data_IF_180479463829
#
_entry.id   IF_180479463829
#
_cell.length_a   1.000
_cell.length_b   1.000
_cell.length_c   1.000
_cell.angle_alpha   90.00
_cell.angle_beta   90.00
_cell.angle_gamma   90.00
#
_symmetry.space_group_name_H-M   'P 1'
#
loop_
_entity.id
_entity.type
_entity.pdbx_description
1 polymer ?
#
# COMPACT_ATOMS: atom_id res chain seq x y z
N UNK A 1 -59.91 41.47 -4.71
CA UNK A 1 -57.91 40.35 -4.93
C UNK A 1 -58.31 40.28 -3.52
N UNK A 2 -58.00 38.70 -3.44
CA UNK A 2 -56.97 38.42 -1.94
C UNK A 2 -55.85 37.98 -2.21
N UNK A 3 -54.45 38.68 -1.64
CA UNK A 3 -53.26 38.80 -1.82
C UNK A 3 -53.34 37.04 -0.93
N UNK A 4 -52.74 36.22 -1.21
CA UNK A 4 -52.12 34.79 -0.64
C UNK A 4 -50.48 35.26 -0.04
N UNK A 5 -50.28 35.16 1.33
CA UNK A 5 -49.06 35.72 2.01
C UNK A 5 -48.72 34.04 1.74
N UNK A 6 -47.64 33.40 0.85
CA UNK A 6 -47.17 32.21 0.74
C UNK A 6 -46.26 32.73 1.77
N UNK A 7 -46.44 31.68 2.91
CA UNK A 7 -45.46 31.68 4.31
C UNK A 7 -44.24 30.80 3.50
N UNK A 8 -43.19 30.83 3.61
CA UNK A 8 -41.54 30.42 3.56
C UNK A 8 -40.96 30.17 4.46
N UNK A 9 -41.48 28.59 5.07
CA UNK A 9 -40.98 27.94 5.91
C UNK A 9 -39.42 27.40 5.63
N UNK A 10 -38.28 27.88 6.02
CA UNK A 10 -36.69 27.71 6.03
C UNK A 10 -36.99 26.83 6.96
N UNK A 11 -36.57 25.62 6.23
CA UNK A 11 -35.63 24.34 7.38
C UNK A 11 -34.32 24.77 7.50
N UNK A 12 -33.69 25.16 8.48
CA UNK A 12 -32.33 25.04 9.01
C UNK A 12 -32.36 23.75 9.52
N UNK A 13 -31.43 22.94 8.57
CA UNK A 13 -30.64 21.62 9.24
C UNK A 13 -29.43 22.23 9.65
N UNK A 14 -28.93 22.36 10.83
CA UNK A 14 -27.82 22.08 11.26
C UNK A 14 -27.67 20.91 11.52
N UNK A 15 -26.67 20.75 10.03
CA UNK A 15 -25.61 19.48 10.22
C UNK A 15 -24.68 19.72 11.20
N UNK A 16 -25.39 19.50 12.64
CA UNK A 16 -23.94 19.12 13.38
C UNK A 16 -23.28 18.64 13.04
N UNK A 17 -21.63 18.86 12.14
CA UNK A 17 -20.54 18.05 12.24
C UNK A 17 -20.19 17.03 14.11
N UNK A 18 -20.91 16.09 14.04
CA UNK A 18 -20.03 15.65 15.06
C UNK A 18 -18.55 15.71 15.40
N UNK A 19 -18.36 16.86 15.71
CA UNK A 19 -16.36 16.39 15.83
C UNK A 19 -16.10 15.51 16.87
N UNK A 20 -15.52 14.09 15.67
CA UNK A 20 -15.22 13.01 16.70
C UNK A 20 -13.70 13.36 17.65
N UNK A 21 -13.85 13.32 18.83
CA UNK A 21 -12.73 13.93 19.14
C UNK A 21 -12.13 12.51 19.34
N UNK A 22 -10.80 12.30 19.07
CA UNK A 22 -10.12 11.47 19.37
C UNK A 22 -8.79 11.94 20.86
N UNK A 23 -9.63 11.20 22.51
CA UNK A 23 -9.79 11.44 23.84
C UNK A 23 -7.74 11.65 24.18
N UNK A 24 -7.30 11.22 23.19
CA UNK A 24 -5.47 10.76 23.53
C UNK A 24 -5.13 11.88 24.37
N UNK A 25 -5.49 13.10 24.29
CA UNK A 25 -4.80 14.20 25.84
C UNK A 25 -5.80 13.62 27.10
N UNK A 26 -6.18 12.29 27.44
CA UNK A 26 -6.40 12.01 29.01
C UNK A 26 -6.02 10.31 28.69
N UNK A 27 -4.60 9.78 28.31
CA UNK A 27 -3.78 9.14 27.77
C UNK A 27 -2.94 9.25 29.25
N UNK A 28 -2.17 7.68 29.63
CA UNK A 28 -1.00 8.09 30.39
C UNK A 28 0.17 7.49 29.85
N UNK A 29 1.40 7.32 30.12
CA UNK A 29 2.62 6.21 29.35
C UNK A 29 1.55 4.62 29.79
N UNK A 30 0.73 4.22 30.77
CA UNK A 30 -0.17 3.29 30.69
C UNK A 30 -0.85 2.67 29.88
N UNK A 31 -1.40 3.52 28.98
CA UNK A 31 -2.47 3.14 27.95
C UNK A 31 -1.50 2.83 26.49
N UNK A 32 -1.85 1.53 25.89
CA UNK A 32 -0.67 1.15 24.83
C UNK A 32 -1.20 0.99 23.49
N UNK A 33 -0.97 2.02 22.63
CA UNK A 33 -1.02 1.77 21.50
C UNK A 33 -1.19 1.01 20.40
N UNK A 34 -1.32 0.21 19.32
CA UNK A 34 -0.43 -0.58 18.42
C UNK A 34 0.08 0.20 17.93
N UNK A 35 1.92 0.19 18.16
CA UNK A 35 2.64 1.27 17.45
C UNK A 35 3.88 0.75 16.73
N UNK A 36 4.43 1.54 15.81
CA UNK A 36 5.71 0.93 15.80
C UNK A 36 6.60 2.30 16.64
N UNK A 37 7.47 1.25 17.59
CA UNK A 37 8.26 2.09 18.42
C UNK A 37 9.98 2.17 18.17
N UNK A 38 10.46 3.54 17.45
CA UNK A 38 11.70 3.45 17.63
C UNK A 38 12.54 3.87 18.54
N UNK A 39 13.16 2.49 18.28
CA UNK A 39 14.17 2.28 19.71
C UNK A 39 15.22 3.16 19.12
N UNK A 40 15.99 3.99 20.62
CA UNK A 40 17.30 4.64 20.29
C UNK A 40 17.50 5.93 19.83
N UNK A 41 15.75 6.58 19.52
CA UNK A 41 15.54 7.45 18.85
C UNK A 41 15.76 9.34 19.65
N UNK A 42 16.53 8.98 21.05
CA UNK A 42 16.10 10.19 21.29
C UNK A 42 17.40 11.13 21.47
N UNK A 43 16.97 12.54 21.52
CA UNK A 43 17.24 13.96 20.72
C UNK A 43 17.63 13.73 18.97
N UNK A 44 16.70 12.89 18.30
CA UNK A 44 16.74 12.32 16.91
C UNK A 44 15.82 13.28 16.34
N UNK A 45 15.85 13.65 15.61
CA UNK A 45 14.84 14.19 14.67
C UNK A 45 13.52 12.83 14.35
N UNK A 46 12.34 12.95 14.68
CA UNK A 46 11.11 12.07 14.42
C UNK A 46 10.78 12.95 12.33
N UNK A 47 10.56 12.35 11.61
CA UNK A 47 10.45 12.68 10.30
C UNK A 47 8.94 12.40 9.77
N UNK A 48 8.39 12.85 9.19
CA UNK A 48 6.93 12.36 9.09
C UNK A 48 6.88 11.12 7.32
N UNK A 49 5.99 10.37 8.01
CA UNK A 49 6.42 9.09 6.84
C UNK A 49 5.16 8.85 6.43
N UNK A 50 4.69 10.11 5.66
CA UNK A 50 3.94 11.04 4.80
C UNK A 50 3.65 11.58 4.63
N UNK A 51 3.12 12.59 3.34
CA UNK A 51 2.49 13.52 3.07
C UNK A 51 1.36 14.02 3.35
N UNK A 52 1.09 15.05 3.85
CA UNK A 52 -0.39 15.57 5.05
C UNK A 52 -0.32 16.68 5.38
N UNK A 53 -1.39 17.13 6.43
CA UNK A 53 -1.78 18.19 7.20
C UNK A 53 -1.63 17.95 8.53
N UNK A 54 -0.60 19.37 9.21
CA UNK A 54 -1.30 18.47 10.62
C UNK A 54 -2.06 18.56 11.22
N UNK A 55 -3.07 17.85 11.76
CA UNK A 55 -4.81 18.18 11.80
C UNK A 55 -5.03 18.26 13.13
N UNK A 56 -3.90 18.34 14.27
CA UNK A 56 -4.16 18.53 15.46
C UNK A 56 -2.59 18.60 16.75
N UNK A 57 -2.33 19.23 17.21
CA UNK A 57 -0.89 18.88 18.51
C UNK A 57 -2.03 18.76 19.60
N UNK A 58 -1.70 17.59 20.36
CA UNK A 58 -1.95 17.95 21.94
C UNK A 58 -1.01 16.79 23.24
N UNK A 59 -0.76 17.34 24.05
CA UNK A 59 -0.26 16.74 25.41
C UNK A 59 -0.91 15.60 26.11
N UNK A 60 -0.70 14.34 26.48
CA UNK A 60 -0.66 13.45 26.72
C UNK A 60 -0.96 14.04 28.47
N UNK A 61 -1.50 13.11 29.32
CA UNK A 61 -1.08 13.35 31.36
C UNK A 61 0.28 13.54 31.42
N UNK A 62 0.95 12.84 31.03
CA UNK A 62 2.50 12.76 31.18
C UNK A 62 3.53 13.95 30.25
N UNK A 63 2.52 15.08 29.81
CA UNK A 63 3.03 16.18 29.21
C UNK A 63 3.97 16.30 28.07
N UNK A 64 3.46 15.14 27.43
CA UNK A 64 4.26 14.46 25.89
C UNK A 64 3.57 14.88 24.98
N UNK A 65 4.20 15.00 24.35
CA UNK A 65 3.21 15.44 22.69
C UNK A 65 2.97 14.08 22.03
N UNK A 66 1.70 14.81 21.36
CA UNK A 66 1.13 13.78 19.79
C UNK A 66 0.93 14.63 19.00
N UNK A 67 1.13 14.02 18.00
CA UNK A 67 0.77 14.79 16.84
C UNK A 67 0.29 14.50 15.62
N UNK A 68 -0.70 14.99 15.10
CA UNK A 68 -1.76 14.51 14.33
C UNK A 68 -1.65 14.73 12.84
N UNK A 69 -1.14 13.67 11.68
CA UNK A 69 -0.89 13.96 10.71
C UNK A 69 -2.16 13.37 9.42
N UNK A 70 -2.95 14.00 9.30
CA UNK A 70 -3.74 13.61 8.43
C UNK A 70 -3.78 13.55 7.18
N UNK A 71 -3.60 12.64 6.49
CA UNK A 71 -3.43 11.96 5.02
C UNK A 71 -4.01 10.78 4.33
N UNK A 72 -4.21 10.51 3.81
CA UNK A 72 -5.03 9.84 3.12
C UNK A 72 -3.80 8.14 2.06
N UNK A 73 -4.83 7.25 1.89
CA UNK A 73 -4.33 5.85 1.39
C UNK A 73 -5.24 5.80 0.25
N UNK A 74 -5.06 5.09 -1.21
CA UNK A 74 -5.28 4.40 -2.02
C UNK A 74 -5.39 3.48 -2.39
N UNK A 75 -6.21 2.20 -1.94
CA UNK A 75 -5.76 0.80 -2.26
C UNK A 75 -7.22 -0.12 -3.06
N UNK A 76 -6.80 -1.38 -3.49
CA UNK A 76 -8.00 -1.87 -4.12
C UNK A 76 -8.08 -2.54 -3.03
N UNK A 77 -9.75 -3.20 -3.28
CA UNK A 77 -10.11 -4.15 -2.35
C UNK A 77 -11.84 -4.65 -3.32
N UNK A 78 -12.33 -5.50 -3.18
CA UNK A 78 -13.33 -5.53 -4.02
C UNK A 78 -13.09 -5.89 -5.55
N UNK A 79 -12.01 -5.57 -5.83
CA UNK A 79 -11.64 -5.36 -7.47
C UNK A 79 -11.78 -3.49 -7.71
N UNK A 80 -12.32 -2.74 -6.09
CA UNK A 80 -12.61 -1.36 -6.65
C UNK A 80 -11.23 -0.42 -5.67
N UNK A 81 -10.96 0.50 -6.40
CA UNK A 81 -10.01 1.28 -6.12
C UNK A 81 -11.15 2.09 -4.48
N UNK A 82 -10.10 2.08 -3.72
CA UNK A 82 -11.04 3.06 -2.70
C UNK A 82 -9.64 4.07 -2.11
N UNK A 83 -10.45 5.46 -1.65
CA UNK A 83 -9.56 6.18 -0.89
C UNK A 83 -10.08 6.30 0.18
N UNK A 84 -9.08 6.32 1.07
CA UNK A 84 -9.39 6.61 2.57
C UNK A 84 -8.67 7.58 3.42
N UNK A 85 -9.69 8.23 4.46
CA UNK A 85 -8.31 9.54 4.77
C UNK A 85 -8.16 8.50 6.20
N UNK A 86 -6.90 9.10 6.74
CA UNK A 86 -6.40 8.62 8.28
C UNK A 86 -5.53 9.48 9.05
N UNK A 87 -5.87 8.99 10.58
CA UNK A 87 -4.18 9.97 10.63
C UNK A 87 -2.97 8.92 11.14
N UNK A 88 -1.91 9.64 10.87
CA UNK A 88 -0.97 9.12 11.50
C UNK A 88 -0.53 9.67 12.45
N UNK A 89 -0.51 9.01 13.59
CA UNK A 89 0.16 9.79 15.22
C UNK A 89 1.55 9.60 15.51
N UNK A 90 2.18 10.91 15.74
CA UNK A 90 3.06 10.53 16.37
C UNK A 90 3.64 10.99 17.93
N UNK A 91 3.46 9.74 18.71
CA UNK A 91 3.59 10.02 19.92
C UNK A 91 5.32 10.19 20.78
N UNK A 92 5.24 10.66 22.48
CA UNK A 92 5.96 11.03 22.55
C UNK A 92 7.17 11.74 22.44
N UNK A 93 6.74 12.82 21.60
CA UNK A 93 7.42 13.86 21.22
C UNK A 93 8.22 14.91 22.41
N UNK A 94 9.07 15.09 22.79
CA UNK A 94 9.76 16.17 23.75
C UNK A 94 9.45 17.81 23.22
N UNK A 95 9.65 17.97 21.96
CA UNK A 95 9.61 18.94 21.41
C UNK A 95 9.06 19.38 19.79
N UNK A 96 8.14 19.64 19.56
CA UNK A 96 7.42 20.25 18.34
C UNK A 96 8.01 21.00 17.56
N UNK A 97 7.99 20.85 15.93
CA UNK A 97 8.74 21.39 15.58
C UNK A 97 7.59 22.35 14.44
N UNK A 98 6.60 21.77 14.01
CA UNK A 98 5.62 22.03 13.26
C UNK A 98 4.34 22.79 13.73
N UNK A 99 3.32 23.13 13.24
CA UNK A 99 2.08 23.67 13.84
C UNK A 99 1.04 23.06 12.70
N UNK A 100 -0.14 23.42 13.81
CA UNK A 100 -1.25 22.96 13.37
C UNK A 100 -2.03 23.76 12.33
N UNK A 101 -2.18 22.59 11.24
CA UNK A 101 -2.56 23.28 9.85
C UNK A 101 -1.58 23.06 8.39
N UNK A 102 -0.38 23.12 9.18
CA UNK A 102 0.74 22.90 8.48
C UNK A 102 0.49 21.92 7.23
N UNK A 103 0.98 22.22 6.00
CA UNK A 103 1.46 21.32 4.70
C UNK A 103 2.41 20.55 4.83
N UNK A 104 2.78 19.84 5.19
CA UNK A 104 3.95 18.67 5.37
C UNK A 104 4.34 17.31 3.90
N UNK A 105 5.22 17.10 3.96
CA UNK A 105 5.38 16.24 3.25
C UNK A 105 6.73 15.38 3.95
N UNK A 106 6.79 14.19 3.05
CA UNK A 106 7.43 12.84 3.11
C UNK A 106 8.95 13.50 3.65
N UNK A 107 9.60 12.93 5.05
CA UNK A 107 10.51 12.99 5.56
C UNK A 107 11.00 14.91 6.37
N UNK A 108 9.79 15.44 6.39
CA UNK A 108 9.83 16.60 7.26
C UNK A 108 9.62 16.62 8.60
N UNK A 109 10.70 17.10 9.09
CA UNK A 109 10.91 16.90 10.44
C UNK A 109 9.93 17.40 11.77
N UNK A 110 9.18 16.90 12.09
CA UNK A 110 8.33 16.78 13.04
C UNK A 110 8.21 17.19 14.75
N UNK A 111 9.12 16.78 15.01
CA UNK A 111 9.76 17.20 16.60
C UNK A 111 11.39 16.58 16.85
N UNK A 112 11.57 16.62 18.19
CA UNK A 112 12.79 15.89 18.84
C UNK A 112 12.22 14.65 19.67
N UNK A 113 12.52 13.40 19.73
CA UNK A 113 12.08 12.56 20.19
C UNK A 113 12.16 12.40 21.47
N UNK A 114 11.58 11.90 22.74
CA UNK A 114 11.86 10.85 24.36
C UNK A 114 12.81 10.08 23.05
N UNK A 115 13.10 9.15 24.28
CA UNK A 115 13.61 7.47 23.92
C UNK A 115 12.06 6.49 24.11
N UNK A 116 11.62 6.08 23.19
CA UNK A 116 10.82 5.37 22.85
C UNK A 116 9.84 6.28 22.03
N UNK A 117 9.50 7.08 21.62
CA UNK A 117 8.93 7.77 20.25
C UNK A 117 8.25 6.35 19.86
N UNK A 118 7.09 6.84 19.32
CA UNK A 118 6.21 5.59 18.31
C UNK A 118 5.38 6.36 17.37
N UNK A 119 5.02 5.59 16.09
CA UNK A 119 4.26 6.04 15.65
C UNK A 119 2.67 4.76 15.17
N UNK A 120 1.81 5.35 15.49
CA UNK A 120 0.65 5.00 15.29
C UNK A 120 -0.35 5.31 14.36
N UNK A 121 -1.66 4.29 13.95
CA UNK A 121 -2.56 4.91 13.16
C UNK A 121 -4.08 4.98 13.30
N UNK A 122 -4.79 5.67 12.85
CA UNK A 122 -6.12 6.05 13.70
C UNK A 122 -7.17 5.93 12.55
N UNK A 123 -7.85 4.64 12.48
CA UNK A 123 -9.21 4.97 11.11
C UNK A 123 -10.79 5.14 12.15
N UNK A 124 -11.49 5.68 11.62
CA UNK A 124 -12.69 5.75 11.49
C UNK A 124 -13.49 4.31 12.19
N UNK A 125 -12.87 3.88 11.45
CA UNK A 125 -13.75 2.51 10.96
C UNK A 125 -12.59 1.26 10.96
N UNK A 126 -13.18 0.26 10.99
CA UNK A 126 -12.11 -1.13 10.50
C UNK A 126 -12.15 -1.37 9.38
N UNK A 127 -11.15 -0.40 8.71
CA UNK A 127 -10.71 -0.68 7.19
C UNK A 127 -10.10 -2.12 6.80
N UNK A 128 -10.44 -2.13 5.59
CA UNK A 128 -9.80 -3.43 4.99
C UNK A 128 -8.32 -3.08 4.76
N UNK A 129 -7.53 -1.80 4.70
CA UNK A 129 -6.53 -1.17 4.47
C UNK A 129 -5.58 -1.65 5.95
N UNK A 130 -5.50 -1.17 7.02
CA UNK A 130 -4.63 -1.72 8.01
C UNK A 130 -5.33 -3.24 8.51
N UNK A 131 -6.61 -3.64 8.40
CA UNK A 131 -6.89 -4.96 8.40
C UNK A 131 -6.05 -5.32 7.69
N UNK A 132 -5.37 -5.07 6.49
CA UNK A 132 -4.79 -6.43 5.94
C UNK A 132 -3.00 -6.38 6.04
N UNK A 133 -2.71 -5.22 6.77
CA UNK A 133 -1.31 -5.06 6.65
C UNK A 133 -0.71 -4.92 8.06
N UNK A 134 -1.84 -4.84 8.79
CA UNK A 134 -1.11 -4.77 10.59
C UNK A 134 -0.90 -6.29 10.79
N UNK A 135 -0.12 -6.52 11.71
CA UNK A 135 0.30 -7.96 12.36
C UNK A 135 -0.29 -8.01 13.66
N UNK A 136 -0.59 -6.42 14.46
CA UNK A 136 -1.47 -6.64 15.46
C UNK A 136 -3.19 -6.84 15.67
N UNK A 137 -3.50 -6.74 16.46
CA UNK A 137 -5.02 -6.30 16.51
C UNK A 137 -5.05 -4.92 16.62
N UNK A 138 -6.28 -4.31 15.85
CA UNK A 138 -6.87 -2.95 16.42
C UNK A 138 -7.12 -2.58 17.70
N UNK A 139 -7.19 -1.64 18.36
CA UNK A 139 -7.96 -1.16 19.54
C UNK A 139 -8.46 -0.30 19.09
N UNK A 140 -9.96 -0.49 19.86
CA UNK A 140 -10.67 0.55 19.37
C UNK A 140 -11.06 1.21 20.49
N UNK A 141 -10.86 2.85 20.34
CA UNK A 141 -11.09 3.86 21.83
C UNK A 141 -11.82 4.91 21.00
N UNK A 142 -12.54 5.19 22.17
CA UNK A 142 -13.66 6.20 21.56
C UNK A 142 -14.67 5.88 20.18
N UNK A 143 -14.41 6.88 19.04
CA UNK A 143 -14.80 6.14 17.75
C UNK A 143 -14.17 5.75 17.19
N UNK A 144 -13.21 5.85 16.88
CA UNK A 144 -11.57 4.97 16.46
C UNK A 144 -11.04 3.79 16.66
N UNK A 145 -10.20 3.38 15.78
CA UNK A 145 -9.66 2.53 15.57
C UNK A 145 -8.26 2.71 15.32
N UNK A 146 -7.16 2.30 16.38
CA UNK A 146 -5.87 2.27 15.98
C UNK A 146 -5.19 1.18 16.11
N UNK A 147 -4.20 1.19 14.56
CA UNK A 147 -3.15 -0.04 14.16
C UNK A 147 -1.61 0.42 14.70
N UNK A 148 -1.27 -0.39 14.18
CA UNK A 148 -0.09 -0.30 13.51
C UNK A 148 0.52 -0.19 12.61
N UNK A 149 1.14 0.85 12.22
CA UNK A 149 1.23 1.40 10.66
C UNK A 149 2.11 0.32 10.25
N UNK A 150 2.72 -0.77 9.86
CA UNK A 150 3.27 -1.64 9.61
C UNK A 150 3.46 -1.75 7.86
N UNK A 151 2.46 -0.80 7.28
CA UNK A 151 2.57 -0.67 5.78
C UNK A 151 3.71 0.66 5.65
N UNK A 152 4.16 1.64 6.53
CA UNK A 152 5.04 2.58 6.35
C UNK A 152 6.45 2.01 6.32
N UNK A 153 6.81 0.53 6.73
CA UNK A 153 8.00 -0.09 6.89
C UNK A 153 7.89 -0.51 5.46
N UNK A 154 9.33 0.33 4.24
CA UNK A 154 9.10 -0.10 3.15
C UNK A 154 9.89 -1.21 2.70
N UNK A 155 10.10 -2.12 4.27
CA UNK A 155 10.55 -3.45 3.89
C UNK A 155 8.59 -4.72 3.55
N UNK A 156 7.74 -4.22 4.24
CA UNK A 156 6.65 -4.77 3.88
C UNK A 156 5.94 -4.66 2.91
N UNK A 157 5.47 -6.06 2.17
CA UNK A 157 4.55 -5.46 1.21
C UNK A 157 3.07 -5.08 1.36
N UNK A 158 3.38 -3.81 0.54
CA UNK A 158 1.45 -3.41 0.49
C UNK A 158 0.79 -4.40 -0.54
N UNK A 159 0.13 -5.06 -0.14
CA UNK A 159 -0.59 -6.01 -0.92
C UNK A 159 -1.78 -5.76 -1.52
N UNK A 160 -2.63 -4.39 -0.71
CA UNK A 160 -3.60 -4.14 -1.42
C UNK A 160 -3.05 -2.80 -2.62
N UNK A 161 -2.18 -2.34 -2.76
CA UNK A 161 -1.51 -1.40 -3.74
C UNK A 161 -1.91 -1.87 -4.75
N UNK A 162 -1.50 -3.31 -5.10
CA UNK A 162 -1.77 -4.22 -6.53
C UNK A 162 -3.11 -4.57 -6.88
N UNK A 163 -3.47 -4.19 -8.18
CA UNK A 163 -4.34 -3.79 -8.80
C UNK A 163 -5.01 -5.12 -8.92
N UNK A 164 -6.10 -5.99 -8.23
CA UNK A 164 -6.58 -7.02 -8.75
C UNK A 164 -7.16 -7.38 -10.09
N UNK A 165 -6.88 -7.97 -10.82
CA UNK A 165 -7.40 -8.19 -12.48
C UNK A 165 -7.86 -10.17 -12.37
N UNK A 166 -9.00 -10.10 -13.48
CA UNK A 166 -9.53 -11.22 -13.39
C UNK A 166 -9.33 -12.23 -14.62
N UNK A 167 -8.26 -11.41 -15.71
CA UNK A 167 -7.61 -12.47 -16.70
C UNK A 167 -6.50 -11.96 -16.90
N UNK A 168 -5.32 -12.42 -16.78
CA UNK A 168 -3.74 -11.84 -17.20
C UNK A 168 -3.72 -11.86 -18.08
N UNK A 169 -4.12 -12.83 -19.10
CA UNK A 169 -4.14 -12.88 -20.59
C UNK A 169 -4.76 -11.28 -20.99
N UNK A 170 -6.05 -11.15 -20.59
CA UNK A 170 -6.93 -9.81 -21.28
C UNK A 170 -6.10 -8.53 -20.72
N UNK A 171 -5.64 -8.63 -19.51
CA UNK A 171 -4.84 -7.30 -19.00
C UNK A 171 -3.29 -7.22 -20.07
N UNK A 172 -2.35 -8.07 -20.26
CA UNK A 172 -1.39 -8.29 -20.77
C UNK A 172 -1.66 -7.70 -22.45
N UNK A 173 -2.83 -7.94 -22.66
CA UNK A 173 -3.28 -7.52 -23.93
C UNK A 173 -3.93 -6.28 -24.40
N UNK A 174 -4.00 -5.96 -23.13
CA UNK A 174 -4.21 -4.48 -23.34
C UNK A 174 -3.39 -3.26 -22.86
N UNK A 175 -2.38 -4.28 -21.85
CA UNK A 175 -0.43 -3.51 -21.77
C UNK A 175 0.06 -3.11 -22.78
N UNK A 176 0.17 -4.54 -23.76
CA UNK A 176 0.57 -4.24 -25.42
C UNK A 176 0.23 -3.31 -26.06
N UNK A 177 -1.08 -3.20 -26.18
CA UNK A 177 -2.03 -2.46 -26.97
C UNK A 177 -1.99 -1.02 -26.70
N UNK A 178 -1.72 -0.70 -25.30
CA UNK A 178 -1.18 0.88 -25.24
C UNK A 178 0.02 1.63 -25.43
N UNK A 179 0.80 0.15 -25.47
CA UNK A 179 2.67 0.56 -25.87
C UNK A 179 2.17 0.85 -27.37
N UNK A 180 0.88 0.19 -28.05
CA UNK A 180 1.34 -0.01 -29.22
C UNK A 180 0.78 1.89 -29.54
N UNK A 181 -0.31 2.13 -29.11
CA UNK A 181 -0.68 3.38 -29.10
C UNK A 181 -0.01 4.51 -28.71
N UNK A 182 0.77 4.42 -27.61
CA UNK A 182 2.25 5.37 -27.45
C UNK A 182 2.85 5.78 -28.32
N UNK A 183 3.07 5.30 -29.29
CA UNK A 183 4.05 5.05 -30.83
C UNK A 183 3.48 5.70 -31.78
N UNK A 184 3.88 7.15 -31.91
CA UNK A 184 3.44 7.76 -33.35
C UNK A 184 4.58 7.97 -34.19
N UNK A 185 5.75 7.87 -33.48
CA UNK A 185 6.56 7.32 -34.65
C UNK A 185 8.15 6.21 -34.42
N UNK A 186 8.35 5.75 -35.60
CA UNK A 186 9.27 4.72 -35.95
C UNK A 186 10.61 4.42 -35.47
N UNK A 187 11.28 5.80 -34.79
CA UNK A 187 12.35 5.88 -34.69
C UNK A 187 12.42 4.97 -33.17
N UNK A 188 11.38 5.23 -32.47
CA UNK A 188 11.44 4.47 -30.78
C UNK A 188 10.70 3.46 -30.55
N UNK A 189 11.09 2.04 -31.17
CA UNK A 189 11.72 1.26 -30.96
C UNK A 189 13.10 0.88 -30.39
N UNK A 190 12.76 1.64 -29.04
CA UNK A 190 13.45 0.93 -28.19
C UNK A 190 13.36 -0.61 -27.35
N UNK A 191 14.05 -0.87 -27.60
CA UNK A 191 14.10 -2.33 -27.71
C UNK A 191 13.66 -3.66 -26.19
N UNK A 192 13.44 -2.04 -25.12
CA UNK A 192 13.13 -2.02 -23.69
C UNK A 192 11.96 -1.23 -23.68
N UNK A 193 10.63 -0.94 -23.66
CA UNK A 193 9.95 -0.45 -22.90
C UNK A 193 8.93 -0.82 -22.01
N UNK A 194 9.11 0.64 -20.85
CA UNK A 194 8.96 1.00 -19.80
C UNK A 194 7.38 1.37 -19.84
N UNK A 195 6.35 1.26 -19.70
CA UNK A 195 5.15 1.82 -19.23
C UNK A 195 4.55 2.54 -18.35
N UNK A 196 4.00 3.17 -17.57
CA UNK A 196 3.51 3.28 -16.32
C UNK A 196 3.39 1.59 -15.45
N UNK A 197 4.57 1.89 -14.50
CA UNK A 197 4.51 0.25 -13.67
C UNK A 197 3.25 0.41 -13.21
N UNK A 198 2.26 -0.75 -13.96
CA UNK A 198 1.25 -1.53 -13.29
C UNK A 198 1.92 -2.45 -12.44
N UNK A 199 0.98 -2.20 -11.38
CA UNK A 199 0.90 -3.03 -9.51
C UNK A 199 -0.17 -3.77 -10.01
N UNK A 200 -0.28 -5.16 -10.83
CA UNK A 200 -1.23 -6.15 -10.70
C UNK A 200 -1.19 -7.64 -9.45
N UNK A 201 -2.14 -7.44 -9.12
CA UNK A 201 -2.08 -8.69 -8.42
C UNK A 201 -3.41 -9.83 -8.99
N UNK A 202 -2.57 -11.22 -9.67
CA UNK A 202 -3.48 -11.84 -10.05
C UNK A 202 -3.16 -13.66 -10.00
N UNK A 203 -3.77 -14.66 -10.28
CA UNK A 203 -3.74 -15.92 -9.54
C UNK A 203 -3.64 -16.83 -10.89
N UNK A 204 -2.38 -17.36 -10.72
CA UNK A 204 -2.03 -18.49 -11.33
C UNK A 204 -1.69 -19.57 -10.61
N UNK A 205 -1.79 -20.77 -11.38
CA UNK A 205 -1.14 -22.33 -10.65
C UNK A 205 0.09 -22.41 -11.66
N UNK A 206 1.18 -22.89 -10.76
CA UNK A 206 2.61 -23.58 -11.49
C UNK A 206 2.99 -24.61 -11.27
N UNK A 207 2.95 -25.16 -13.26
CA UNK A 207 2.97 -26.48 -13.55
C UNK A 207 4.49 -27.17 -12.67
N UNK A 208 5.32 -26.08 -13.07
CA UNK A 208 6.52 -26.57 -12.07
C UNK A 208 6.97 -25.25 -11.70
N UNK A 209 8.23 -25.31 -10.68
CA UNK A 209 8.72 -24.19 -10.02
C UNK A 209 10.06 -23.63 -10.96
N UNK A 210 10.26 -22.11 -10.79
CA UNK A 210 10.73 -21.65 -11.43
C UNK A 210 12.50 -22.22 -11.78
N UNK A 211 12.75 -21.67 -12.60
CA UNK A 211 14.03 -22.42 -13.39
C UNK A 211 15.09 -21.42 -13.00
N UNK A 212 16.16 -21.36 -13.30
CA UNK A 212 17.04 -19.98 -13.49
C UNK A 212 17.34 -19.40 -15.01
N UNK A 213 17.11 -17.98 -14.10
CA UNK A 213 16.58 -17.01 -15.54
C UNK A 213 17.61 -17.01 -16.43
N UNK A 214 17.22 -16.74 -17.88
CA UNK A 214 17.85 -16.62 -18.44
C UNK A 214 18.40 -15.05 -18.67
N UNK A 215 19.47 -14.61 -18.40
CA UNK A 215 19.80 -12.82 -17.85
C UNK A 215 20.31 -12.56 -19.96
N UNK A 216 18.96 -11.51 -20.41
CA UNK A 216 19.01 -11.11 -21.20
C UNK A 216 19.18 -9.57 -21.41
N UNK A 217 19.54 -8.89 -22.20
CA UNK A 217 19.95 -7.46 -22.35
C UNK A 217 18.85 -6.72 -21.43
N UNK A 218 17.58 -7.01 -22.31
CA UNK A 218 16.23 -6.37 -21.27
C UNK A 218 16.04 -6.43 -19.67
N UNK A 219 16.44 -7.90 -19.43
CA UNK A 219 16.57 -7.97 -18.06
C UNK A 219 17.22 -6.89 -17.14
N UNK A 220 18.45 -6.88 -17.54
CA UNK A 220 19.87 -6.34 -17.52
C UNK A 220 19.19 -4.61 -17.16
N UNK A 221 18.44 -4.13 -18.61
CA UNK A 221 17.93 -2.59 -18.22
C UNK A 221 17.06 -2.23 -18.01
N UNK A 222 16.14 -3.28 -17.37
CA UNK A 222 14.86 -3.24 -16.02
C UNK A 222 15.23 -3.14 -14.85
N UNK A 223 16.38 -3.86 -14.60
CA UNK A 223 16.53 -3.93 -13.04
C UNK A 223 17.26 -2.61 -12.75
N UNK A 224 18.17 -2.36 -13.96
CA UNK A 224 19.06 -0.72 -13.62
C UNK A 224 17.96 0.27 -13.86
N UNK A 225 17.09 0.36 -14.88
CA UNK A 225 16.48 1.55 -15.06
C UNK A 225 15.09 1.61 -14.01
N UNK A 226 14.46 0.44 -13.61
CA UNK A 226 13.38 0.48 -12.92
C UNK A 226 13.55 0.35 -11.53
N UNK A 227 14.46 -0.86 -10.88
CA UNK A 227 14.68 -1.01 -10.10
C UNK A 227 16.13 -0.33 -9.35
N UNK A 228 17.15 0.29 -10.11
CA UNK A 228 17.74 0.69 -9.70
C UNK A 228 19.06 -0.27 -9.11
N UNK A 229 19.08 -1.42 -9.24
CA UNK A 229 19.48 -3.06 -8.54
C UNK A 229 19.89 -3.67 -9.63
N UNK A 230 21.22 -4.23 -9.65
CA UNK A 230 21.30 -5.10 -10.23
C UNK A 230 20.89 -6.71 -9.69
N UNK A 231 21.17 -7.64 -10.47
CA UNK A 231 21.02 -8.62 -10.04
C UNK A 231 19.58 -9.29 -9.15
N UNK A 232 18.87 -8.10 -9.28
CA UNK A 232 17.89 -8.70 -8.37
C UNK A 232 16.45 -10.14 -8.71
N UNK A 233 16.42 -10.26 -9.82
CA UNK A 233 16.02 -11.98 -10.19
C UNK A 233 17.03 -12.60 -10.32
N UNK A 234 16.34 -14.23 -10.18
CA UNK A 234 17.07 -15.31 -10.02
C UNK A 234 16.72 -16.28 -11.12
N UNK A 235 15.18 -16.21 -10.43
CA UNK A 235 14.55 -17.50 -11.07
C UNK A 235 13.39 -16.87 -12.29
N UNK A 236 12.82 -17.34 -13.19
CA UNK A 236 12.02 -17.38 -13.85
C UNK A 236 10.87 -18.75 -14.26
N UNK A 237 9.51 -17.99 -14.61
CA UNK A 237 8.42 -18.73 -14.66
C UNK A 237 7.68 -18.23 -16.18
N UNK A 238 7.92 -19.15 -17.09
CA UNK A 238 7.63 -19.07 -18.43
C UNK A 238 5.95 -19.40 -18.40
N UNK A 239 4.74 -18.43 -19.02
CA UNK A 239 3.76 -18.36 -19.06
C UNK A 239 3.44 -19.36 -20.24
N UNK A 240 3.61 -20.17 -20.48
CA UNK A 240 2.93 -21.21 -21.97
C UNK A 240 1.30 -21.09 -21.97
N UNK A 241 0.55 -20.83 -21.10
CA UNK A 241 -1.05 -21.00 -21.56
C UNK A 241 -0.96 -20.41 -22.85
N UNK A 242 -0.80 -19.16 -22.95
CA UNK A 242 -1.41 -18.74 -24.24
C UNK A 242 0.45 -17.61 -24.53
N UNK A 243 0.12 -16.66 -25.55
CA UNK A 243 0.73 -15.72 -26.37
C UNK A 243 0.43 -14.33 -26.20
N UNK A 244 0.54 -13.00 -25.99
CA UNK A 244 0.27 -11.79 -26.60
C UNK A 244 0.62 -11.44 -27.43
N UNK A 245 -0.13 -11.41 -28.83
CA UNK A 245 0.95 -11.05 -29.82
C UNK A 245 2.06 -11.35 -30.29
N UNK A 246 2.37 -12.86 -30.43
CA UNK A 246 3.43 -13.35 -30.32
C UNK A 246 4.37 -13.51 -29.28
N UNK A 247 4.38 -12.06 -27.96
CA UNK A 247 4.81 -12.48 -26.97
C UNK A 247 4.88 -13.33 -25.92
N UNK A 248 6.01 -13.78 -25.34
CA UNK A 248 5.37 -15.10 -23.95
C UNK A 248 5.44 -14.16 -22.78
N UNK A 249 4.84 -14.40 -22.14
CA UNK A 249 4.38 -13.46 -20.49
C UNK A 249 5.82 -14.29 -19.76
N UNK A 250 6.47 -14.12 -19.23
CA UNK A 250 7.49 -14.50 -17.99
C UNK A 250 7.68 -13.64 -16.78
N UNK A 251 7.64 -14.71 -15.91
CA UNK A 251 7.64 -13.93 -14.45
C UNK A 251 8.84 -13.82 -13.83
N UNK A 252 9.16 -13.33 -13.26
CA UNK A 252 10.52 -12.98 -12.25
C UNK A 252 10.48 -12.80 -10.90
N UNK A 253 11.20 -14.14 -10.50
CA UNK A 253 10.89 -14.45 -9.03
C UNK A 253 12.76 -13.26 -8.85
N UNK A 254 12.43 -13.13 -7.26
CA UNK A 254 13.76 -12.19 -6.52
C UNK A 254 14.16 -13.26 -5.94
N UNK A 255 15.81 -13.06 -5.29
CA UNK A 255 16.12 -13.63 -4.57
C UNK A 255 15.81 -14.35 -3.64
N UNK A 256 15.86 -16.14 -3.05
CA UNK A 256 15.01 -17.05 -2.08
C UNK A 256 13.52 -17.38 -2.67
N UNK A 257 12.84 -16.76 -3.47
CA UNK A 257 11.57 -16.75 -3.71
C UNK A 257 11.19 -18.25 -4.42
N UNK A 258 12.39 -18.88 -4.94
CA UNK A 258 12.40 -20.49 -5.19
C UNK A 258 12.62 -20.92 -4.29
N UNK A 259 13.48 -21.11 -3.20
CA UNK A 259 13.31 -21.46 -2.24
C UNK A 259 11.60 -21.74 -0.95
N UNK A 260 11.23 -20.12 -0.88
CA UNK A 260 10.05 -20.06 -0.68
C UNK A 260 8.69 -20.96 -1.06
N UNK A 261 8.82 -20.91 -2.83
CA UNK A 261 8.44 -21.76 -3.36
C UNK A 261 7.90 -23.13 -3.20
N UNK A 262 9.39 -23.71 -3.18
CA UNK A 262 9.12 -25.31 -3.02
C UNK A 262 9.24 -25.51 -1.43
N UNK A 263 9.25 -24.80 -0.78
CA UNK A 263 8.37 -25.35 0.77
C UNK A 263 7.29 -24.89 0.96
N UNK A 264 6.83 -23.81 0.90
CA UNK A 264 5.04 -23.50 1.01
C UNK A 264 4.20 -24.02 -0.02
N UNK A 265 4.59 -23.90 -1.41
CA UNK A 265 3.72 -24.01 -2.39
C UNK A 265 3.61 -25.59 -3.08
N UNK A 266 2.50 -26.03 -3.04
CA UNK A 266 2.48 -27.02 -3.83
C UNK A 266 1.46 -26.79 -5.00
N UNK A 267 2.64 -27.31 -6.36
CA UNK A 267 2.49 -27.50 -7.61
C UNK A 267 0.50 -27.62 -7.95
N UNK A 268 0.43 -26.45 -8.74
CA UNK A 268 -0.77 -26.92 -9.79
C UNK A 268 -2.45 -25.94 -8.67
N UNK A 269 -1.36 -25.87 -7.30
CA UNK A 269 -2.75 -24.95 -6.48
C UNK A 269 -2.48 -23.70 -7.06
N UNK A 270 -3.74 -22.83 -6.22
CA UNK A 270 -4.05 -21.76 -6.70
C UNK A 270 -2.61 -20.57 -6.01
N UNK A 271 -2.00 -19.75 -6.55
CA UNK A 271 -1.19 -18.64 -5.94
C UNK A 271 -1.52 -17.49 -6.44
N UNK A 272 -1.90 -16.34 -5.84
CA UNK A 272 -1.91 -14.85 -5.75
C UNK A 272 -0.56 -14.55 -5.86
N UNK A 273 -0.34 -13.74 -6.99
CA UNK A 273 1.09 -13.67 -7.37
C UNK A 273 0.72 -11.72 -7.04
N UNK A 274 1.66 -11.04 -6.71
CA UNK A 274 1.78 -9.55 -6.94
C UNK A 274 2.86 -9.54 -7.84
N UNK A 275 2.68 -8.28 -8.77
CA UNK A 275 3.72 -7.85 -9.50
C UNK A 275 3.37 -6.77 -10.00
N UNK A 276 4.86 -6.38 -10.91
CA UNK A 276 4.46 -5.12 -11.58
C UNK A 276 5.23 -5.72 -12.80
N UNK A 277 4.26 -5.44 -14.15
CA UNK A 277 4.51 -5.63 -15.20
C UNK A 277 4.76 -4.02 -15.90
N UNK A 278 6.49 -4.16 -16.37
CA UNK A 278 7.49 -3.52 -16.59
C UNK A 278 7.82 -2.95 -18.01
N UNK A 279 7.73 -4.30 -18.49
CA UNK A 279 8.90 -4.35 -20.03
C UNK A 279 8.28 -5.00 -21.21
N UNK A 280 8.31 -4.64 -21.74
CA UNK A 280 8.31 -5.29 -23.50
C UNK A 280 9.75 -5.82 -23.91
N UNK A 281 10.20 -7.23 -24.28
CA UNK A 281 11.47 -7.07 -24.59
C UNK A 281 11.15 -7.68 -26.24
N UNK A 282 11.50 -6.74 -27.45
CA UNK A 282 11.18 -7.10 -28.56
C UNK A 282 12.45 -8.24 -29.08
N UNK A 283 13.45 -8.38 -28.42
CA UNK A 283 14.40 -9.12 -29.03
C UNK A 283 14.31 -10.62 -28.66
N UNK A 284 14.08 -10.92 -27.46
CA UNK A 284 13.41 -12.32 -26.79
C UNK A 284 12.04 -12.93 -27.11
N UNK A 285 11.39 -11.43 -27.64
CA UNK A 285 9.91 -11.46 -27.81
C UNK A 285 9.05 -12.15 -25.94
N UNK A 286 9.59 -11.00 -25.27
CA UNK A 286 9.01 -11.54 -23.56
C UNK A 286 8.33 -10.21 -23.22
N UNK A 287 7.25 -11.02 -22.57
CA UNK A 287 6.88 -9.45 -21.79
C UNK A 287 6.85 -9.79 -19.87
N UNK A 288 7.37 -9.17 -19.26
CA UNK A 288 8.47 -9.15 -17.85
C UNK A 288 7.35 -8.78 -16.97
N UNK A 289 6.78 -9.42 -15.98
CA UNK A 289 6.22 -9.58 -14.67
C UNK A 289 7.18 -10.07 -13.65
N UNK A 290 7.86 -8.72 -13.13
CA UNK A 290 8.82 -8.85 -11.85
C UNK A 290 7.63 -8.97 -10.68
N UNK A 291 7.52 -10.11 -10.38
CA UNK A 291 7.10 -10.58 -9.42
C UNK A 291 7.46 -10.05 -7.64
N UNK A 292 6.84 -9.41 -6.86
CA UNK A 292 7.14 -8.63 -5.75
C UNK A 292 6.63 -9.02 -4.39
N UNK A 293 5.97 -10.11 -4.47
CA UNK A 293 5.48 -11.15 -3.67
C UNK A 293 4.69 -11.82 -3.81
N UNK A 294 4.01 -13.18 -3.56
CA UNK A 294 2.85 -13.85 -3.37
C UNK A 294 2.43 -14.48 -2.18
N UNK A 295 0.77 -14.86 -2.31
CA UNK A 295 0.73 -15.67 -1.42
C UNK A 295 -0.49 -16.60 -1.59
N UNK A 296 -0.67 -17.64 -0.84
CA UNK A 296 -1.94 -18.49 -0.85
C UNK A 296 -3.19 -18.24 -0.59
N UNK A 297 -3.37 -17.41 0.12
CA UNK A 297 -4.99 -17.43 0.95
C UNK A 297 -4.89 -15.50 -0.16
N UNK A 298 -6.29 -15.56 -0.62
CA UNK A 298 -6.87 -13.93 -1.40
C UNK A 298 -6.62 -13.51 0.06
N UNK A 299 -6.32 -11.74 -0.41
CA UNK A 299 -6.23 -10.87 0.39
C UNK A 299 -8.10 -10.51 1.43
N UNK A 300 -8.85 -11.16 -0.04
CA UNK A 300 -10.12 -10.38 0.45
C UNK A 300 -10.61 -11.26 1.98
N UNK A 301 -10.00 -12.67 1.86
CA UNK A 301 -10.27 -13.77 2.22
C UNK A 301 -9.49 -13.29 4.10
N UNK A 302 -8.46 -13.07 4.05
CA UNK A 302 -8.08 -12.68 5.13
C UNK A 302 -7.71 -11.10 5.71
N UNK A 303 -8.78 -10.52 5.37
CA UNK A 303 -9.69 -9.31 5.35
C UNK A 303 -10.86 -9.57 6.33
N UNK A 304 -11.59 -10.60 5.50
CA UNK A 304 -12.51 -11.05 6.20
C UNK A 304 -12.80 -11.63 7.48
N UNK A 305 -12.08 -12.72 7.37
CA UNK A 305 -10.93 -13.32 8.78
C UNK A 305 -11.07 -12.63 9.83
N UNK A 306 -10.30 -11.74 9.47
CA UNK A 306 -10.14 -10.75 10.70
C UNK A 306 -10.85 -9.63 11.59
N UNK A 307 -11.66 -9.43 10.00
CA UNK A 307 -12.91 -8.70 10.72
C UNK A 307 -14.01 -9.21 11.24
N UNK A 308 -14.03 -10.90 11.02
CA UNK A 308 -15.23 -11.48 11.88
C UNK A 308 -14.55 -11.80 13.59
N UNK A 309 -12.68 -11.30 13.51
CA UNK A 309 -12.14 -11.61 15.22
C UNK A 309 -12.72 -10.24 15.87
N UNK A 310 -13.32 -9.60 14.83
CA UNK A 310 -13.87 -7.99 16.15
C UNK A 310 -15.06 -8.35 16.10
N UNK A 311 -15.99 -9.27 15.92
CA UNK A 311 -17.44 -9.58 16.30
C UNK A 311 -17.59 -10.48 17.05
N UNK A 312 -16.89 -11.59 17.04
CA UNK A 312 -16.70 -12.88 17.76
C UNK A 312 -15.81 -12.56 19.24
N UNK A 313 -15.59 -11.69 20.43
CA UNK A 313 -14.59 -11.59 20.60
C UNK A 313 -13.95 -12.66 21.76
#
# INVERSE_FOLDING_TARGET
MKIKIIKLTIFFFFFTSVSHSQNLELTDSGFNLPSLIYQNSRNNNINSDVDGIVSKIIKNKDDKYLVFIKTKTSYFYKNNLSVENYDLIYGNIEKVYIKENDKINYGTAIGLCEPECFVTSSFEKLSPFPIRLSQRKAIKFDNYYFFTPDWINKYNTNFLSFRSISSLQNFLNDYFNRWKDENDDPSDFTVFHTNSIDRIRFQINLSEYPKEILRTEGLFHTEHQIYSTPDLFFTESIITKYKIQGYSPVIFWQKNYDTYLKEEYKLNSPLFVYASVTTIDHINKRIYICARDFTQIDDEKVVNDRLNQYQNP
#
